data_IF_748259863103
#
_entry.id   IF_748259863103
#
_cell.length_a   1.000
_cell.length_b   1.000
_cell.length_c   1.000
_cell.angle_alpha   90.00
_cell.angle_beta   90.00
_cell.angle_gamma   90.00
#
_symmetry.space_group_name_H-M   'P 1'
#
loop_
_entity.id
_entity.type
_entity.pdbx_description
1 polymer ?
#
# COMPACT_ATOMS: atom_id res chain seq x y z
N UNK A 1 29.88 -39.63 -19.80
CA UNK A 1 31.19 -38.59 -20.00
C UNK A 1 30.67 -37.37 -20.89
N UNK A 2 30.58 -36.36 -20.30
CA UNK A 2 30.42 -35.03 -20.57
C UNK A 2 30.41 -34.14 -19.39
N UNK A 3 31.77 -34.35 -19.12
CA UNK A 3 32.29 -33.06 -18.32
C UNK A 3 32.60 -32.23 -18.96
N UNK A 4 32.17 -30.61 -18.52
CA UNK A 4 32.56 -29.51 -19.51
C UNK A 4 31.87 -28.64 -18.93
N UNK A 5 31.38 -28.17 -18.12
CA UNK A 5 30.08 -27.38 -17.28
C UNK A 5 31.73 -26.45 -16.53
N UNK A 6 32.14 -25.06 -17.15
CA UNK A 6 32.64 -24.28 -16.89
C UNK A 6 32.37 -23.66 -15.91
N UNK A 7 32.56 -23.99 -14.52
CA UNK A 7 32.49 -23.07 -12.94
C UNK A 7 33.24 -21.90 -13.26
N UNK A 8 32.60 -21.27 -13.74
CA UNK A 8 33.24 -19.54 -13.97
C UNK A 8 33.07 -19.24 -12.07
N UNK A 9 34.26 -18.79 -11.31
CA UNK A 9 33.83 -18.29 -10.00
C UNK A 9 33.13 -16.65 -10.43
N UNK A 10 31.82 -16.94 -9.82
CA UNK A 10 31.48 -15.65 -9.60
C UNK A 10 32.59 -15.16 -8.68
N UNK A 11 32.47 -13.47 -9.18
CA UNK A 11 33.36 -12.43 -8.85
C UNK A 11 32.01 -12.10 -7.33
N UNK A 12 33.06 -12.09 -5.79
CA UNK A 12 32.31 -11.79 -5.17
C UNK A 12 31.41 -10.28 -5.32
N UNK A 13 30.13 -10.35 -5.29
CA UNK A 13 29.56 -9.46 -5.19
C UNK A 13 29.43 -8.81 -4.18
N UNK A 14 29.41 -7.45 -4.43
CA UNK A 14 29.62 -6.27 -3.24
C UNK A 14 28.30 -6.18 -3.08
N UNK A 15 27.53 -6.38 -2.49
CA UNK A 15 25.86 -6.66 -1.73
C UNK A 15 25.38 -4.99 -0.78
N UNK A 16 26.80 -5.07 -0.12
CA UNK A 16 26.90 -3.57 0.51
C UNK A 16 26.54 -2.35 -0.52
N UNK A 17 27.43 -2.37 -0.77
CA UNK A 17 27.17 -1.09 -2.40
C UNK A 17 25.95 -1.27 -3.03
N UNK A 18 25.57 -2.45 -3.34
CA UNK A 18 24.53 -2.89 -3.98
C UNK A 18 22.95 -2.22 -3.71
N UNK A 19 23.37 -2.63 -2.01
CA UNK A 19 21.86 -2.30 -2.09
C UNK A 19 21.87 -0.77 -1.55
N UNK A 20 23.26 -0.21 -1.02
CA UNK A 20 22.78 1.23 -0.98
C UNK A 20 22.72 2.07 -2.24
N UNK A 21 22.98 1.33 -3.63
CA UNK A 21 22.39 1.99 -5.12
C UNK A 21 21.28 1.85 -4.61
N UNK A 22 20.71 0.44 -4.77
CA UNK A 22 18.98 0.19 -4.79
C UNK A 22 18.26 1.59 -3.86
N UNK A 23 18.74 2.09 -2.43
CA UNK A 23 18.16 2.88 -1.71
C UNK A 23 18.15 3.72 -1.87
N UNK A 24 19.27 4.40 -2.83
CA UNK A 24 19.78 5.33 -3.21
C UNK A 24 18.96 6.01 -4.48
N UNK A 25 18.47 5.04 -5.52
CA UNK A 25 17.64 4.95 -6.86
C UNK A 25 15.75 5.20 -6.02
N UNK A 26 15.44 4.07 -4.98
CA UNK A 26 14.02 4.29 -4.34
C UNK A 26 13.98 5.91 -3.82
N UNK A 27 15.20 6.50 -3.03
CA UNK A 27 14.75 7.95 -2.12
C UNK A 27 14.75 9.03 -3.38
N UNK A 28 15.59 8.73 -4.66
CA UNK A 28 15.52 9.58 -5.56
C UNK A 28 14.37 10.05 -6.35
N UNK A 29 13.57 8.47 -6.82
CA UNK A 29 12.20 8.65 -7.24
C UNK A 29 11.62 9.22 -6.05
N UNK A 30 10.75 8.66 -4.67
CA UNK A 30 10.27 9.55 -3.80
C UNK A 30 10.36 10.93 -3.52
N UNK A 31 11.80 11.61 -3.46
CA UNK A 31 11.90 12.82 -3.78
C UNK A 31 11.32 13.39 -5.07
N UNK A 32 11.68 13.36 -6.15
CA UNK A 32 11.30 13.34 -7.41
C UNK A 32 9.55 13.58 -7.80
N UNK A 33 8.92 12.24 -7.15
CA UNK A 33 7.52 12.29 -6.96
C UNK A 33 7.13 13.13 -5.72
N UNK A 34 7.39 13.52 -4.83
CA UNK A 34 7.28 14.37 -3.81
C UNK A 34 7.06 15.75 -4.47
N UNK A 35 8.32 16.24 -4.98
CA UNK A 35 7.88 17.55 -5.51
C UNK A 35 6.89 17.64 -6.82
N UNK A 36 6.73 16.79 -7.50
CA UNK A 36 5.51 16.89 -8.30
C UNK A 36 4.33 16.58 -7.79
N UNK A 37 3.63 15.81 -6.49
CA UNK A 37 2.74 16.06 -6.01
C UNK A 37 2.20 17.59 -5.35
N UNK A 38 3.72 18.12 -4.77
CA UNK A 38 3.80 19.29 -4.34
C UNK A 38 3.47 20.40 -5.27
N UNK A 39 3.87 20.36 -6.78
CA UNK A 39 3.30 20.87 -7.44
C UNK A 39 1.85 20.85 -8.02
N UNK A 40 1.09 19.87 -8.56
CA UNK A 40 0.27 19.28 -9.08
C UNK A 40 -0.96 19.76 -7.46
N UNK A 41 -0.39 19.61 -5.90
CA UNK A 41 -1.56 20.77 -5.25
C UNK A 41 -1.89 21.94 -5.23
N UNK A 42 -0.23 22.70 -5.37
CA UNK A 42 -0.82 24.38 -5.63
C UNK A 42 -1.03 24.69 -6.88
N UNK A 43 -1.09 23.98 -7.98
CA UNK A 43 -2.26 23.65 -9.43
C UNK A 43 -4.12 23.37 -8.47
N UNK A 44 -3.58 22.72 -8.20
CA UNK A 44 -5.43 22.32 -7.61
C UNK A 44 -6.10 23.11 -7.08
N UNK A 45 -5.13 23.75 -6.20
CA UNK A 45 -6.09 24.29 -4.82
C UNK A 45 -6.27 25.96 -5.59
N UNK A 46 -5.75 26.17 -6.93
CA UNK A 46 -6.47 27.37 -7.80
C UNK A 46 -8.00 27.10 -8.24
N UNK A 47 -8.23 25.95 -7.91
CA UNK A 47 -9.85 25.70 -8.20
C UNK A 47 -10.10 25.75 -9.73
N UNK A 48 -9.34 25.57 -10.37
CA UNK A 48 -9.28 25.83 -12.08
C UNK A 48 -9.81 23.56 -12.36
N UNK A 49 -10.27 23.23 -11.43
CA UNK A 49 -10.41 21.53 -11.67
C UNK A 49 -11.24 21.51 -10.46
N UNK A 50 -12.29 19.78 -10.99
CA UNK A 50 -12.85 19.05 -10.43
C UNK A 50 -12.65 19.67 -8.63
N UNK A 51 -11.97 18.97 -8.35
CA UNK A 51 -11.16 18.97 -6.64
C UNK A 51 -10.43 20.19 -6.31
N UNK A 52 -10.00 20.68 -5.17
CA UNK A 52 -8.95 21.54 -5.03
C UNK A 52 -7.71 21.17 -4.29
N UNK A 53 -7.84 19.72 -4.60
CA UNK A 53 -7.05 18.53 -3.71
C UNK A 53 -6.63 17.34 -4.82
N UNK A 54 -5.18 17.32 -4.68
CA UNK A 54 -4.81 15.72 -5.25
C UNK A 54 -5.44 14.81 -5.28
N UNK A 55 -6.35 14.46 -6.36
CA UNK A 55 -7.26 12.86 -6.31
C UNK A 55 -6.52 11.50 -6.15
N UNK A 56 -5.25 11.25 -6.79
CA UNK A 56 -4.54 10.03 -6.79
C UNK A 56 -3.65 10.20 -5.58
N UNK A 57 -3.95 9.16 -4.56
CA UNK A 57 -2.94 9.36 -3.50
C UNK A 57 -1.78 8.53 -3.71
N UNK A 58 -0.89 8.65 -3.15
CA UNK A 58 0.33 7.98 -2.64
C UNK A 58 0.25 6.97 -2.00
N UNK A 59 0.99 6.03 -2.42
CA UNK A 59 0.82 4.44 -1.60
C UNK A 59 2.58 4.02 -1.60
N UNK A 60 2.62 3.54 -0.25
CA UNK A 60 3.55 3.11 -0.11
C UNK A 60 4.18 1.36 -0.36
N UNK A 61 3.10 0.74 -0.24
CA UNK A 61 2.90 -0.45 -0.19
C UNK A 61 1.69 -1.34 -0.60
N UNK A 62 1.43 -2.85 -0.95
CA UNK A 62 -0.05 -3.31 -0.52
C UNK A 62 -1.05 -2.78 0.20
N UNK A 63 -0.99 -2.57 1.28
CA UNK A 63 -1.69 -2.75 2.34
C UNK A 63 -2.19 -0.87 2.33
N UNK A 64 -0.99 0.09 2.31
CA UNK A 64 -1.18 1.19 2.11
C UNK A 64 -2.60 1.61 0.73
N UNK A 65 -1.74 0.54 -0.37
CA UNK A 65 -3.15 0.53 -1.18
C UNK A 65 -4.36 0.25 -0.99
N UNK A 66 -4.32 -0.98 -0.11
CA UNK A 66 -6.07 -1.18 0.08
C UNK A 66 -6.65 -0.28 0.99
N UNK A 67 -6.00 0.35 2.16
CA UNK A 67 -6.69 1.32 2.76
C UNK A 67 -7.04 2.89 2.32
N UNK A 68 -5.85 3.60 1.26
CA UNK A 68 -6.07 4.51 0.69
C UNK A 68 -7.46 4.52 -0.18
N UNK A 69 -7.67 3.05 -1.16
CA UNK A 69 -8.58 3.32 -1.83
C UNK A 69 -9.84 3.14 -1.74
N UNK A 70 -9.98 2.73 -0.29
CA UNK A 70 -11.26 2.60 0.67
C UNK A 70 -11.56 3.15 1.95
N UNK A 71 -11.12 4.47 1.79
CA UNK A 71 -11.10 5.19 3.06
C UNK A 71 -11.67 5.86 2.81
N UNK A 72 -12.97 6.21 1.90
CA UNK A 72 -14.39 6.71 2.39
C UNK A 72 -15.56 5.61 2.53
N UNK A 73 -15.36 4.69 2.61
CA UNK A 73 -16.00 3.32 2.71
C UNK A 73 -15.66 3.00 4.14
N UNK A 74 -14.40 2.88 4.26
CA UNK A 74 -13.93 2.64 5.81
C UNK A 74 -13.99 3.49 7.02
N UNK A 75 -15.09 4.10 6.72
CA UNK A 75 -15.38 4.90 8.00
C UNK A 75 -16.40 4.28 9.24
N UNK A 76 -16.13 4.52 10.13
CA UNK A 76 -16.71 3.69 12.13
C UNK A 76 -17.12 5.02 12.84
N UNK A 77 -18.65 5.55 12.83
CA UNK A 77 -18.86 6.33 13.67
C UNK A 77 -18.05 7.75 13.67
N UNK A 78 -17.81 8.19 12.00
CA UNK A 78 -17.62 9.24 11.38
C UNK A 78 -15.70 8.83 11.16
N UNK A 79 -14.95 8.63 12.10
CA UNK A 79 -13.81 8.07 11.81
C UNK A 79 -13.45 7.10 10.85
N UNK A 80 -12.14 7.20 10.33
CA UNK A 80 -11.74 6.10 8.91
C UNK A 80 -10.81 5.07 9.90
N UNK A 81 -11.36 3.76 9.59
CA UNK A 81 -10.84 2.52 9.65
C UNK A 81 -9.48 2.29 9.61
N UNK A 82 -7.84 2.83 9.93
CA UNK A 82 -7.25 1.84 9.53
C UNK A 82 -7.13 0.68 9.50
N UNK A 83 -6.40 -0.04 8.79
CA UNK A 83 -6.62 -1.29 7.96
C UNK A 83 -5.21 -1.87 7.59
N UNK A 84 -4.08 -0.89 7.44
CA UNK A 84 -3.07 -1.02 6.33
C UNK A 84 -2.26 -2.25 7.33
N UNK A 85 -1.86 -1.71 9.22
CA UNK A 85 -1.00 -2.09 9.99
C UNK A 85 -1.65 -3.68 10.33
N UNK A 86 -3.30 -3.76 9.60
CA UNK A 86 -3.39 -5.21 9.92
C UNK A 86 -3.15 -6.26 8.65
N UNK A 87 -3.12 -5.61 7.80
CA UNK A 87 -3.13 -6.42 6.63
C UNK A 87 -1.62 -6.53 6.60
N UNK A 88 -0.46 -5.98 6.76
CA UNK A 88 1.08 -6.43 6.99
C UNK A 88 1.02 -7.42 7.84
N UNK A 89 0.23 -7.36 9.01
CA UNK A 89 0.24 -8.49 9.76
C UNK A 89 -0.32 -9.76 9.77
N UNK A 90 -1.20 -9.67 9.01
CA UNK A 90 -1.63 -10.75 8.11
C UNK A 90 -0.75 -11.85 7.20
N UNK A 91 -0.33 -10.60 6.14
CA UNK A 91 0.89 -11.28 5.35
C UNK A 91 2.29 -11.68 5.80
N UNK A 92 2.36 -11.32 6.90
CA UNK A 92 3.73 -11.98 7.80
C UNK A 92 3.38 -13.31 8.00
N UNK A 93 1.89 -14.02 8.30
CA UNK A 93 1.85 -15.18 8.68
C UNK A 93 1.22 -16.17 7.90
N UNK A 94 0.46 -15.60 7.17
CA UNK A 94 -0.03 -16.30 6.02
C UNK A 94 -0.01 -15.93 4.43
N UNK A 95 -0.57 -16.60 3.61
CA UNK A 95 -0.60 -16.31 2.50
C UNK A 95 -1.69 -15.28 2.40
N UNK A 96 -1.36 -14.62 0.61
CA UNK A 96 -2.61 -13.63 0.42
C UNK A 96 -4.19 -14.08 0.36
N UNK A 97 -4.09 -14.76 -0.33
CA UNK A 97 -5.84 -14.88 -0.03
C UNK A 97 -5.97 -15.36 0.76
N UNK A 98 -5.58 -16.02 2.09
CA UNK A 98 -6.08 -16.42 3.43
C UNK A 98 -6.27 -14.81 4.27
N UNK A 99 -5.12 -14.25 4.20
CA UNK A 99 -5.25 -12.94 4.59
C UNK A 99 -5.78 -12.15 4.25
N UNK A 100 -6.61 -11.97 2.80
CA UNK A 100 -7.54 -11.46 2.69
C UNK A 100 -8.98 -11.43 3.23
N UNK A 101 -8.92 -13.08 3.24
CA UNK A 101 -10.40 -13.51 3.81
C UNK A 101 -10.64 -13.27 5.12
N UNK A 102 -9.23 -13.33 6.17
CA UNK A 102 -10.00 -12.86 7.57
C UNK A 102 -9.92 -11.63 7.48
N UNK A 103 -8.73 -10.63 6.95
CA UNK A 103 -9.56 -9.47 6.52
C UNK A 103 -10.56 -9.06 6.29
N UNK A 104 -11.04 -8.71 5.29
CA UNK A 104 -12.88 -8.96 4.76
C UNK A 104 -13.44 -9.28 6.38
N UNK A 105 -13.30 -10.74 6.63
CA UNK A 105 -14.52 -10.93 8.07
C UNK A 105 -13.83 -10.09 9.55
N UNK A 106 -12.69 -9.48 9.40
CA UNK A 106 -12.36 -9.04 10.61
C UNK A 106 -12.60 -7.38 10.25
N UNK A 107 -13.12 -6.61 9.18
CA UNK A 107 -13.29 -5.15 9.10
C UNK A 107 -15.06 -5.57 9.40
N UNK A 108 -15.35 -6.08 8.59
CA UNK A 108 -17.35 -6.39 8.63
C UNK A 108 -17.44 -6.43 10.30
N UNK A 109 -16.97 -7.52 10.87
CA UNK A 109 -17.39 -7.55 12.24
C UNK A 109 -16.77 -6.14 13.04
N UNK A 110 -15.80 -5.21 12.68
CA UNK A 110 -15.26 -4.33 13.13
C UNK A 110 -16.70 -3.46 12.93
N UNK A 111 -17.25 -3.23 11.90
CA UNK A 111 -18.14 -2.49 11.27
C UNK A 111 -19.41 -2.91 11.90
N UNK A 112 -19.74 -4.05 12.42
CA UNK A 112 -21.05 -4.65 12.64
C UNK A 112 -21.20 -3.95 14.36
N UNK A 113 -19.74 -4.23 14.91
CA UNK A 113 -19.30 -4.00 16.27
C UNK A 113 -19.37 -2.47 17.16
N UNK A 114 -19.80 -1.88 16.02
CA UNK A 114 -19.75 -0.39 15.78
C UNK A 114 -20.83 0.40 15.38
N UNK A 115 -21.84 -0.75 15.26
CA UNK A 115 -23.42 -0.41 15.05
C UNK A 115 -23.39 0.70 13.50
N UNK A 116 -22.69 0.01 12.83
CA UNK A 116 -22.87 0.11 11.41
C UNK A 116 -23.83 -0.26 10.65
N UNK A 117 -24.82 0.32 9.27
CA UNK A 117 -26.22 -0.95 8.90
C UNK A 117 -25.24 -2.15 8.48
N UNK A 118 -25.92 -3.35 8.83
CA UNK A 118 -25.62 -4.80 7.76
C UNK A 118 -24.73 -4.39 6.27
N UNK A 119 -25.48 -3.80 5.34
CA UNK A 119 -24.78 -3.69 3.91
C UNK A 119 -24.10 -3.05 4.01
N UNK A 120 -23.71 -2.21 4.94
CA UNK A 120 -22.28 -1.30 4.92
C UNK A 120 -21.25 -2.28 5.09
N UNK A 121 -21.38 -2.74 6.61
CA UNK A 121 -20.20 -4.06 6.82
C UNK A 121 -19.96 -5.46 5.69
N UNK A 122 -21.47 -5.13 4.90
CA UNK A 122 -20.97 -6.41 3.97
C UNK A 122 -20.29 -5.95 2.73
N UNK A 123 -20.33 -4.86 1.95
CA UNK A 123 -19.45 -3.75 0.87
C UNK A 123 -18.56 -3.45 1.25
N UNK A 124 -17.77 -3.33 2.70
CA UNK A 124 -16.69 -3.38 2.77
C UNK A 124 -15.90 -4.62 2.86
N UNK A 125 -16.15 -5.60 3.58
CA UNK A 125 -15.80 -7.00 3.72
C UNK A 125 -15.89 -8.01 2.71
N UNK A 126 -16.05 -8.01 1.50
CA UNK A 126 -16.88 -8.16 -0.05
C UNK A 126 -16.10 -7.98 -0.75
#
# INVERSE_FOLDING_TARGET
MSEGGVSRPIAPMDTERLEKEMESYQNNLDAECEAIYQLAGEARAKGFDLQNEVEIPRVIDLADRAEKLLCDELVVGGKPLPIAENIRKALAEKDREDAAIDMAVHIALQMDDAGEPVHKCIDTGL
#
